data_IF_792512789913
#
_entry.id   IF_792512789913
#
_cell.length_a   1.000
_cell.length_b   1.000
_cell.length_c   1.000
_cell.angle_alpha   90.00
_cell.angle_beta   90.00
_cell.angle_gamma   90.00
#
_symmetry.space_group_name_H-M   'P 1'
#
loop_
_entity.id
_entity.type
_entity.pdbx_description
1 polymer ?
#
# COMPACT_ATOMS: atom_id res chain seq x y z
N UNK A 1 -73.06 -42.04 8.05
CA UNK A 1 -72.20 -41.29 6.86
C UNK A 1 -71.46 -39.54 7.48
N UNK A 2 -70.30 -39.58 7.76
CA UNK A 2 -69.88 -38.28 8.39
C UNK A 2 -68.79 -37.81 7.41
N UNK A 3 -68.94 -36.56 6.92
CA UNK A 3 -68.35 -35.37 6.42
C UNK A 3 -67.02 -35.58 5.99
N UNK A 4 -67.20 -35.55 4.89
CA UNK A 4 -66.00 -34.70 3.60
C UNK A 4 -66.73 -33.05 3.58
N UNK A 5 -66.17 -32.48 2.98
CA UNK A 5 -66.43 -31.17 2.86
C UNK A 5 -66.05 -29.79 3.15
N UNK A 6 -65.17 -29.72 4.10
CA UNK A 6 -64.20 -28.41 4.49
C UNK A 6 -63.33 -27.70 4.53
N UNK A 7 -62.75 -29.30 3.42
CA UNK A 7 -60.35 -28.64 3.24
C UNK A 7 -60.57 -27.50 2.00
N UNK A 8 -61.63 -27.39 1.05
CA UNK A 8 -60.99 -26.96 -0.10
C UNK A 8 -61.70 -25.19 -0.43
N UNK A 9 -61.87 -24.97 0.70
CA UNK A 9 -62.26 -23.45 0.84
C UNK A 9 -61.49 -22.72 1.85
N UNK A 10 -59.96 -23.24 2.40
CA UNK A 10 -59.00 -22.60 3.14
C UNK A 10 -58.24 -21.96 1.43
N UNK A 11 -58.30 -22.91 0.63
CA UNK A 11 -56.43 -22.91 -0.02
C UNK A 11 -56.71 -21.53 -1.14
N UNK A 12 -58.10 -21.48 -1.42
CA UNK A 12 -58.38 -20.16 -2.56
C UNK A 12 -58.57 -18.87 -1.60
N UNK A 13 -58.63 -19.27 -0.84
CA UNK A 13 -58.66 -17.46 0.06
C UNK A 13 -57.29 -16.98 0.42
N UNK A 14 -56.70 -18.53 0.76
CA UNK A 14 -54.73 -18.00 0.73
C UNK A 14 -54.14 -17.96 -0.29
N UNK A 15 -54.42 -17.93 -1.64
CA UNK A 15 -53.68 -17.85 -3.22
C UNK A 15 -54.35 -16.14 -3.17
N UNK A 16 -55.86 -15.85 -2.94
CA UNK A 16 -56.46 -14.60 -2.96
C UNK A 16 -55.96 -13.17 -2.32
N UNK A 17 -55.29 -13.42 -1.40
CA UNK A 17 -54.75 -12.79 -0.12
C UNK A 17 -53.15 -12.42 -0.82
N UNK A 18 -52.42 -13.41 -1.77
CA UNK A 18 -50.59 -13.59 -2.03
C UNK A 18 -50.73 -12.87 -3.31
N UNK A 19 -51.62 -13.37 -4.37
CA UNK A 19 -51.91 -12.14 -5.68
C UNK A 19 -52.56 -10.70 -5.60
N UNK A 20 -53.37 -10.06 -4.40
CA UNK A 20 -53.19 -9.17 -3.92
C UNK A 20 -51.98 -7.83 -3.14
N UNK A 21 -51.39 -8.88 -2.45
CA UNK A 21 -50.25 -8.47 -1.91
C UNK A 21 -49.41 -8.39 -2.79
N UNK A 22 -48.98 -9.29 -3.42
CA UNK A 22 -48.10 -9.01 -5.00
C UNK A 22 -48.65 -7.68 -5.63
N UNK A 23 -49.64 -7.60 -6.41
CA UNK A 23 -50.06 -6.48 -7.35
C UNK A 23 -49.88 -4.62 -5.98
N UNK A 24 -50.22 -5.06 -4.97
CA UNK A 24 -49.84 -3.64 -3.84
C UNK A 24 -48.17 -3.72 -4.11
N UNK A 25 -47.51 -4.42 -3.94
CA UNK A 25 -45.80 -4.41 -3.94
C UNK A 25 -45.35 -3.64 -5.70
N UNK A 26 -45.77 -4.36 -6.28
CA UNK A 26 -45.35 -3.84 -7.55
C UNK A 26 -45.72 -2.30 -8.09
N UNK A 27 -46.88 -1.50 -7.97
CA UNK A 27 -47.40 -0.59 -7.97
C UNK A 27 -46.05 0.50 -7.30
N UNK A 28 -46.13 0.66 -6.23
CA UNK A 28 -45.42 0.95 -4.76
C UNK A 28 -43.54 1.29 -4.81
N UNK A 29 -42.81 0.13 -6.15
CA UNK A 29 -41.70 0.00 -6.14
C UNK A 29 -41.00 1.26 -6.57
N UNK A 30 -41.61 2.57 -7.01
CA UNK A 30 -40.54 3.10 -7.36
C UNK A 30 -39.16 3.64 -6.15
N UNK A 31 -38.49 2.57 -6.51
CA UNK A 31 -37.04 3.41 -5.81
C UNK A 31 -36.62 4.53 -6.17
N UNK A 32 -36.25 5.20 -5.61
CA UNK A 32 -35.35 6.72 -5.39
C UNK A 32 -34.15 6.22 -6.28
N UNK A 33 -33.68 6.47 -7.27
CA UNK A 33 -32.29 6.28 -7.40
C UNK A 33 -32.29 6.09 -9.20
N UNK A 34 -33.20 5.68 -10.09
CA UNK A 34 -33.23 5.62 -11.52
C UNK A 34 -32.95 7.39 -12.29
N UNK A 35 -31.82 6.76 -12.13
CA UNK A 35 -30.69 7.80 -12.51
C UNK A 35 -31.00 7.85 -14.25
N UNK A 36 -32.00 9.09 -14.73
CA UNK A 36 -31.96 9.41 -16.18
C UNK A 36 -30.83 8.93 -17.02
N UNK A 37 -30.60 8.18 -18.07
CA UNK A 37 -29.33 7.87 -19.19
C UNK A 37 -29.24 9.06 -19.33
N UNK A 38 -28.43 10.25 -19.35
CA UNK A 38 -27.67 11.04 -19.85
C UNK A 38 -27.49 10.98 -21.45
N UNK A 39 -27.91 11.50 -21.87
CA UNK A 39 -27.87 11.52 -23.29
C UNK A 39 -26.16 11.23 -23.68
N UNK A 40 -25.58 10.96 -24.75
CA UNK A 40 -24.14 10.62 -24.64
C UNK A 40 -23.71 11.88 -25.04
N UNK A 41 -23.12 12.39 -24.12
CA UNK A 41 -22.07 13.40 -23.95
C UNK A 41 -21.08 12.95 -25.48
N UNK A 42 -21.24 14.01 -26.41
CA UNK A 42 -20.22 13.80 -27.50
C UNK A 42 -19.50 14.77 -27.04
N UNK A 43 -18.10 13.85 -26.66
CA UNK A 43 -16.78 14.39 -26.37
C UNK A 43 -16.34 14.76 -27.53
N UNK A 44 -16.91 16.42 -27.89
CA UNK A 44 -16.09 16.82 -29.33
C UNK A 44 -14.33 16.53 -28.89
N UNK A 45 -13.65 15.79 -29.93
CA UNK A 45 -12.55 15.69 -29.68
C UNK A 45 -12.17 16.70 -30.44
N UNK A 46 -11.85 17.57 -29.25
CA UNK A 46 -10.79 19.38 -29.69
C UNK A 46 -9.77 18.75 -29.86
N UNK A 47 -9.03 18.62 -30.60
CA UNK A 47 -8.07 18.95 -31.83
C UNK A 47 -7.38 19.63 -31.19
N UNK A 48 -6.21 19.29 -30.25
CA UNK A 48 -4.79 19.87 -29.93
C UNK A 48 -4.37 21.07 -30.72
N UNK A 49 -4.07 22.02 -30.22
CA UNK A 49 -3.43 23.24 -30.94
C UNK A 49 -2.27 22.89 -30.68
N UNK A 50 -1.19 23.06 -32.00
CA UNK A 50 -0.01 22.85 -32.50
C UNK A 50 1.19 23.29 -31.24
N UNK A 51 0.11 24.33 -30.73
CA UNK A 51 1.21 24.88 -29.43
C UNK A 51 0.75 25.10 -28.21
N UNK A 52 -0.02 23.76 -27.60
CA UNK A 52 -0.31 22.73 -26.80
C UNK A 52 0.72 22.95 -25.38
N UNK A 53 0.79 24.19 -24.66
CA UNK A 53 1.93 23.61 -23.36
C UNK A 53 1.82 22.60 -22.97
N UNK A 54 2.92 21.39 -23.25
CA UNK A 54 2.61 20.05 -22.96
C UNK A 54 3.64 19.98 -21.51
N UNK A 55 2.38 19.94 -20.42
CA UNK A 55 2.83 19.89 -19.46
C UNK A 55 3.09 18.11 -19.19
N UNK A 56 4.33 18.13 -18.47
CA UNK A 56 4.88 17.14 -18.40
C UNK A 56 4.76 16.80 -16.66
N UNK A 57 4.03 16.33 -16.46
CA UNK A 57 3.85 15.47 -14.65
C UNK A 57 5.48 15.08 -13.79
N UNK A 58 5.70 16.38 -12.67
CA UNK A 58 7.24 15.91 -12.45
C UNK A 58 6.82 14.31 -11.62
N UNK A 59 8.02 13.94 -11.40
CA UNK A 59 7.87 12.39 -11.39
C UNK A 59 8.11 12.69 -9.04
N UNK A 60 6.99 11.92 -9.00
CA UNK A 60 6.46 11.60 -7.41
C UNK A 60 7.47 11.58 -6.55
N UNK A 61 8.49 12.25 -6.12
CA UNK A 61 9.73 11.54 -5.29
C UNK A 61 8.73 11.17 -3.86
N UNK A 62 8.96 10.26 -3.85
CA UNK A 62 9.09 9.35 -2.22
C UNK A 62 9.96 9.54 -1.20
N UNK A 63 9.56 9.68 0.10
CA UNK A 63 10.24 9.48 1.10
C UNK A 63 9.75 8.08 2.00
N UNK A 64 11.16 7.29 2.70
CA UNK A 64 10.81 6.26 3.70
C UNK A 64 11.92 6.71 4.96
N UNK A 65 11.47 7.08 5.55
CA UNK A 65 12.40 7.32 6.74
C UNK A 65 11.87 6.93 8.33
N UNK A 66 12.91 7.17 9.16
CA UNK A 66 12.36 7.04 10.82
C UNK A 66 13.42 7.52 11.58
N UNK A 67 13.06 8.02 12.54
CA UNK A 67 13.70 9.03 13.33
C UNK A 67 13.80 8.79 14.70
N UNK A 68 15.17 8.40 15.36
CA UNK A 68 15.19 7.70 16.64
C UNK A 68 14.62 6.33 16.83
N UNK A 69 14.19 5.64 16.16
CA UNK A 69 13.72 4.81 15.91
C UNK A 69 14.59 3.64 16.86
N UNK A 70 14.16 3.18 18.35
CA UNK A 70 14.38 1.83 19.42
C UNK A 70 14.38 1.23 18.85
N UNK A 71 15.36 0.09 19.14
CA UNK A 71 15.35 -1.23 18.99
C UNK A 71 16.53 -2.13 20.43
N UNK A 72 16.35 -2.84 20.45
CA UNK A 72 17.34 -4.07 21.33
C UNK A 72 17.76 -5.07 20.53
N UNK A 73 19.31 -4.96 20.59
CA UNK A 73 20.16 -6.37 20.54
C UNK A 73 19.99 -6.42 18.72
N UNK A 74 19.92 -7.19 17.50
CA UNK A 74 19.61 -6.77 16.40
C UNK A 74 17.93 -6.95 15.72
N UNK A 75 17.90 -6.13 15.08
CA UNK A 75 16.23 -5.78 14.28
C UNK A 75 16.66 -5.55 12.39
N UNK A 76 15.37 -6.28 11.92
CA UNK A 76 15.61 -5.80 10.31
C UNK A 76 14.27 -5.30 10.12
N UNK A 77 14.20 -4.12 9.90
CA UNK A 77 13.05 -3.46 9.33
C UNK A 77 13.18 -3.44 7.65
N UNK A 78 12.16 -4.03 7.27
CA UNK A 78 11.57 -4.00 6.44
C UNK A 78 11.10 -2.66 5.32
N UNK A 79 11.22 -2.00 4.46
CA UNK A 79 10.90 -0.59 4.04
C UNK A 79 9.80 -1.20 3.18
N UNK A 80 8.62 -0.67 3.00
CA UNK A 80 7.11 -0.28 2.09
C UNK A 80 7.88 0.09 0.75
N UNK A 81 7.69 0.14 -0.04
CA UNK A 81 8.11 0.33 -1.50
C UNK A 81 6.48 1.04 -2.14
N UNK A 82 6.37 2.03 -2.57
CA UNK A 82 5.56 2.51 -3.31
C UNK A 82 5.20 2.00 -4.63
N UNK A 83 5.19 0.78 -4.88
CA UNK A 83 5.28 0.27 -6.34
C UNK A 83 5.99 -0.57 -6.49
N UNK A 84 5.94 -1.44 -7.64
CA UNK A 84 7.03 -2.46 -8.08
C UNK A 84 8.27 -2.24 -7.46
N UNK A 85 8.89 -1.19 -7.35
CA UNK A 85 10.72 -0.90 -7.92
C UNK A 85 10.89 0.59 -7.39
N UNK A 86 11.42 1.03 -6.31
CA UNK A 86 12.05 2.10 -6.69
C UNK A 86 13.26 2.37 -7.35
N UNK A 87 13.11 3.51 -8.19
CA UNK A 87 14.31 4.16 -9.32
C UNK A 87 14.93 5.90 -8.41
N UNK A 88 15.74 5.92 -9.01
CA UNK A 88 16.84 7.54 -8.46
C UNK A 88 16.88 7.44 -6.84
N UNK A 89 17.31 6.35 -6.38
CA UNK A 89 17.30 5.96 -4.80
C UNK A 89 18.34 7.18 -4.81
N UNK A 90 18.18 7.49 -3.72
CA UNK A 90 19.03 8.52 -2.36
C UNK A 90 18.85 7.95 -1.21
N UNK A 91 20.06 7.84 -0.36
CA UNK A 91 20.17 7.69 1.07
C UNK A 91 20.33 9.55 1.65
N UNK A 92 19.58 10.26 1.62
CA UNK A 92 19.87 11.46 2.73
C UNK A 92 20.21 11.25 3.56
N UNK A 93 19.97 10.75 4.77
CA UNK A 93 20.86 10.35 6.22
C UNK A 93 20.67 8.90 6.44
N UNK A 94 21.61 7.95 7.05
CA UNK A 94 21.40 6.63 7.78
C UNK A 94 22.19 7.23 9.27
N UNK A 95 21.83 7.16 10.33
CA UNK A 95 22.87 7.06 11.46
C UNK A 95 22.44 6.07 12.51
N UNK A 96 23.12 5.45 13.29
CA UNK A 96 22.74 4.63 14.21
C UNK A 96 23.47 4.75 15.70
N UNK A 97 22.97 4.61 16.75
CA UNK A 97 23.49 4.64 17.86
C UNK A 97 23.40 3.29 18.56
N UNK A 98 23.99 3.78 19.50
CA UNK A 98 24.21 2.35 20.66
C UNK A 98 25.66 1.18 21.14
N UNK A 99 25.74 0.38 21.71
CA UNK A 99 26.91 -0.55 21.50
C UNK A 99 26.91 -0.98 19.88
N UNK A 100 28.14 -1.37 19.25
CA UNK A 100 28.15 -1.86 18.17
C UNK A 100 27.63 -1.32 16.76
N UNK A 101 26.71 -0.04 16.62
CA UNK A 101 26.00 0.62 16.36
C UNK A 101 26.14 0.57 14.79
N UNK A 102 27.96 0.76 14.64
CA UNK A 102 28.23 0.70 13.56
C UNK A 102 28.16 -0.79 12.67
N UNK A 103 27.65 -1.42 12.91
CA UNK A 103 27.72 -2.72 12.25
C UNK A 103 25.73 -2.78 12.33
N UNK A 104 25.46 -1.67 12.01
CA UNK A 104 23.85 -0.96 11.43
C UNK A 104 24.19 -1.13 10.23
N UNK A 105 23.52 -1.53 9.25
CA UNK A 105 22.97 -1.08 7.80
C UNK A 105 22.26 -0.95 7.27
N UNK A 106 21.56 -0.32 6.00
CA UNK A 106 20.91 -0.24 4.96
C UNK A 106 21.15 -1.27 4.16
N UNK A 107 20.47 -2.33 3.68
CA UNK A 107 20.25 -3.17 2.65
C UNK A 107 19.52 -2.89 1.25
N UNK A 108 20.28 -2.84 0.40
CA UNK A 108 19.35 -2.43 -0.88
C UNK A 108 19.45 -3.71 -1.56
N UNK A 109 18.33 -4.45 -1.93
CA UNK A 109 18.22 -5.39 -3.10
C UNK A 109 17.95 -5.10 -4.50
N UNK A 110 18.45 -4.95 -5.24
CA UNK A 110 18.57 -4.70 -6.61
C UNK A 110 17.80 -5.54 -7.77
N UNK A 111 17.25 -5.11 -8.70
CA UNK A 111 16.38 -5.76 -9.70
C UNK A 111 17.41 -7.13 -10.82
N UNK A 112 18.35 -7.10 -10.83
CA UNK A 112 19.30 -8.10 -10.96
C UNK A 112 19.75 -8.73 -10.20
N UNK A 113 19.21 -8.92 -8.75
CA UNK A 113 19.83 -9.48 -7.70
C UNK A 113 21.05 -9.04 -6.90
N UNK A 114 21.70 -7.97 -7.04
CA UNK A 114 22.85 -7.20 -6.26
C UNK A 114 22.17 -7.02 -5.25
N UNK A 115 23.36 -6.89 -4.43
CA UNK A 115 23.00 -6.39 -2.90
C UNK A 115 23.91 -5.70 -2.71
N UNK A 116 23.44 -4.69 -1.99
CA UNK A 116 24.34 -3.18 -1.69
C UNK A 116 23.86 -3.32 -0.30
N UNK A 117 25.02 -2.77 0.46
CA UNK A 117 24.67 -2.23 2.09
C UNK A 117 25.47 -0.74 2.24
N UNK A 118 25.08 -0.25 3.17
CA UNK A 118 25.17 1.21 3.13
C UNK A 118 25.86 1.40 4.60
N UNK A 119 27.03 2.00 5.26
CA UNK A 119 27.19 2.00 6.81
C UNK A 119 26.40 3.14 7.53
N UNK A 120 26.57 3.19 8.62
CA UNK A 120 26.12 4.04 9.51
C UNK A 120 27.06 5.23 9.37
N UNK A 121 26.40 6.60 9.19
CA UNK A 121 27.13 8.36 8.54
C UNK A 121 27.00 8.36 7.51
N UNK A 122 26.35 7.62 6.85
CA UNK A 122 26.32 8.12 5.06
C UNK A 122 25.51 9.22 4.87
N UNK A 123 25.61 10.46 4.29
CA UNK A 123 24.69 11.27 3.86
C UNK A 123 24.96 11.58 2.24
N UNK A 124 23.30 11.60 1.58
CA UNK A 124 23.17 12.51 0.53
C UNK A 124 23.96 11.55 -0.54
N UNK A 125 23.78 9.97 -0.56
CA UNK A 125 24.00 9.40 -1.39
C UNK A 125 23.48 8.92 -2.68
N UNK A 126 23.69 9.21 -3.63
CA UNK A 126 23.11 8.92 -4.70
C UNK A 126 23.55 7.64 -5.80
N UNK A 127 22.90 6.81 -6.13
CA UNK A 127 22.92 5.24 -7.17
C UNK A 127 23.06 5.66 -8.23
N UNK A 128 23.70 4.78 -9.22
CA UNK A 128 23.68 4.62 -10.88
C UNK A 128 21.87 5.27 -10.91
N UNK A 129 22.03 5.95 -12.04
CA UNK A 129 20.90 5.62 -12.88
C UNK A 129 20.32 4.54 -13.65
N UNK A 130 19.39 4.23 -13.67
CA UNK A 130 18.96 3.09 -13.99
C UNK A 130 18.94 1.45 -13.37
N UNK A 131 19.36 1.43 -11.62
CA UNK A 131 19.49 0.86 -11.14
C UNK A 131 17.67 0.88 -10.25
N UNK A 132 17.39 -0.34 -10.23
CA UNK A 132 15.52 -0.64 -9.39
C UNK A 132 16.17 -1.20 -8.12
N UNK A 133 15.52 -0.66 -6.93
CA UNK A 133 15.38 -1.10 -5.96
C UNK A 133 14.33 -2.23 -5.78
N UNK A 134 14.44 -3.42 -5.83
CA UNK A 134 13.00 -4.12 -5.19
C UNK A 134 12.62 -4.46 -3.55
N UNK A 135 13.79 -4.49 -2.78
CA UNK A 135 13.88 -4.48 -1.56
C UNK A 135 15.02 -3.45 -0.99
N UNK A 136 14.40 -2.49 0.29
CA UNK A 136 15.19 -2.19 1.21
C UNK A 136 14.90 -2.25 2.38
N UNK A 137 15.80 -2.79 2.81
CA UNK A 137 15.82 -2.97 4.77
C UNK A 137 16.81 -2.39 5.61
N UNK A 138 16.62 -1.98 6.46
CA UNK A 138 17.13 -1.14 7.51
C UNK A 138 17.57 -2.09 9.11
N UNK A 139 18.75 -2.43 9.09
CA UNK A 139 18.83 -3.54 9.87
C UNK A 139 19.48 -2.57 10.83
N UNK A 140 18.98 -3.06 12.45
CA UNK A 140 19.79 -2.33 13.77
C UNK A 140 20.47 -3.70 14.11
N UNK A 141 21.98 -2.73 14.74
CA UNK A 141 22.61 -3.96 15.54
C UNK A 141 23.31 -2.90 16.78
N UNK A 142 22.86 -3.43 17.85
CA UNK A 142 23.49 -3.21 19.00
C UNK A 142 23.68 -4.31 20.39
N UNK A 143 24.38 -4.81 19.48
CA UNK A 143 24.82 -6.44 20.66
C UNK A 143 26.03 -5.44 20.91
N UNK A 144 26.45 -6.26 22.42
CA UNK A 144 27.51 -6.04 23.43
C UNK A 144 28.41 -7.22 22.56
N UNK A 145 29.01 -7.49 22.16
CA UNK A 145 29.48 -8.52 21.47
C UNK A 145 30.83 -9.64 23.13
N UNK A 146 30.87 -10.64 23.29
CA UNK A 146 31.61 -10.89 24.27
C UNK A 146 32.45 -12.25 23.80
N UNK A 147 33.81 -12.30 24.00
CA UNK A 147 34.50 -13.65 23.38
C UNK A 147 34.08 -14.63 23.87
N UNK A 148 33.51 -15.16 25.35
CA UNK A 148 33.35 -16.39 26.00
C UNK A 148 31.30 -16.46 26.03
N UNK A 149 31.14 -15.49 26.03
CA UNK A 149 29.86 -15.47 26.73
C UNK A 149 28.65 -15.34 25.28
N UNK A 150 27.46 -15.56 25.57
CA UNK A 150 26.38 -15.38 24.88
C UNK A 150 26.54 -13.74 24.64
N UNK A 151 26.28 -13.29 23.61
CA UNK A 151 25.78 -11.83 23.26
C UNK A 151 24.73 -11.09 23.59
N UNK A 152 25.39 -10.16 24.25
CA UNK A 152 24.31 -9.62 25.16
C UNK A 152 23.15 -8.24 24.27
N UNK A 153 21.98 -8.50 23.92
CA UNK A 153 21.18 -7.55 23.41
C UNK A 153 20.92 -6.28 23.83
N UNK A 154 21.69 -4.90 23.43
CA UNK A 154 21.79 -3.77 23.99
C UNK A 154 20.70 -2.95 23.63
N UNK A 155 20.46 -1.50 23.75
CA UNK A 155 19.29 -1.11 23.43
C UNK A 155 20.30 -0.15 22.54
N UNK A 156 19.52 0.01 21.19
CA UNK A 156 20.04 1.31 20.66
C UNK A 156 19.02 1.86 19.83
N UNK A 157 19.56 2.97 19.19
CA UNK A 157 18.28 3.60 18.06
C UNK A 157 18.96 3.86 16.65
N UNK A 158 18.13 4.06 15.58
CA UNK A 158 18.52 4.67 14.20
C UNK A 158 17.33 5.43 13.95
N UNK A 159 17.93 6.49 12.68
CA UNK A 159 17.50 7.37 12.21
C UNK A 159 17.83 7.23 10.63
N UNK A 160 17.33 6.79 9.77
CA UNK A 160 17.24 7.27 8.37
C UNK A 160 16.13 8.13 7.82
N UNK A 161 16.58 8.00 5.99
CA UNK A 161 16.12 9.08 5.37
C UNK A 161 16.14 8.54 4.18
N UNK A 162 15.36 7.60 3.12
CA UNK A 162 15.62 7.40 1.82
C UNK A 162 14.68 8.19 1.34
N UNK A 163 15.02 8.63 -0.33
CA UNK A 163 14.26 9.22 -1.15
C UNK A 163 14.20 8.59 -2.69
N UNK A 164 13.42 8.47 -3.04
CA UNK A 164 13.25 7.32 -4.16
C UNK A 164 11.94 7.81 -5.43
N UNK A 165 11.88 7.25 -6.32
CA UNK A 165 11.08 7.32 -7.75
C UNK A 165 10.44 5.91 -7.50
N UNK A 166 8.90 6.00 -7.27
CA UNK A 166 8.05 4.50 -7.44
C UNK A 166 7.88 4.42 -8.76
N UNK A 167 7.62 2.95 -9.28
CA UNK A 167 7.19 2.53 -10.48
C UNK A 167 6.46 1.28 -10.53
N UNK A 168 5.69 1.27 -11.36
CA UNK A 168 4.76 0.38 -11.52
C UNK A 168 5.03 -1.04 -11.81
#
# INVERSE_FOLDING_TARGET
MGIHGKSFLAGTVFMLVIAVSAGWLWENNKLPGQATPAAPVKTSETAIPPDAVKITPLPTLRMIGGTDVAFKGKVTLRQAIAGRFAKNLVIVNFQAKGDHADKSMIRIVWENGEVETIAPGVTNRKFPLGKNAVEISVIGYSMQERPIFHDLPRPGSLTWEIRYEPVE
#
